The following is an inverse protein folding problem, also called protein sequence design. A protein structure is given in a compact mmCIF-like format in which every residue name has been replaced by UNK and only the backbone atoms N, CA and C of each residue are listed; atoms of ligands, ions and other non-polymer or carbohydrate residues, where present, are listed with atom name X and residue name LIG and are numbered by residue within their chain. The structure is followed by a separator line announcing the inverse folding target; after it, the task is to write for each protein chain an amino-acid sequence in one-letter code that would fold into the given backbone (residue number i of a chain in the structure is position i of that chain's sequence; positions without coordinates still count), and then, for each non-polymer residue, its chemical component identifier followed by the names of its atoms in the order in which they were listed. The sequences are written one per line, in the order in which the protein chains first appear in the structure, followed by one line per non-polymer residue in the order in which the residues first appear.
data_IF_911839064092
#
_entry.id   IF_911839064092
#
_cell.length_a   1.000
_cell.length_b   1.000
_cell.length_c   1.000
_cell.angle_alpha   90.00
_cell.angle_beta   90.00
_cell.angle_gamma   90.00
#
_symmetry.space_group_name_H-M   'P 1'
#
loop_
_entity.id
_entity.type
_entity.pdbx_description
1 polymer ?
#
# COMPACT_ATOMS: atom_id res chain seq x y z
N UNK A 1 66.15 35.19 7.67
CA UNK A 1 64.89 35.03 7.47
C UNK A 1 63.91 34.44 6.50
N UNK A 2 64.70 33.85 5.28
CA UNK A 2 63.58 32.67 4.73
C UNK A 2 63.46 31.56 4.62
N UNK A 3 63.47 30.80 6.07
CA UNK A 3 63.30 29.68 6.63
C UNK A 3 62.31 29.91 7.08
N UNK A 4 62.15 30.81 7.92
CA UNK A 4 60.62 31.04 9.06
C UNK A 4 59.23 31.72 7.86
N UNK A 5 59.63 31.72 7.00
CA UNK A 5 58.10 32.42 6.33
C UNK A 5 57.72 30.83 5.87
N UNK A 6 58.25 29.61 5.11
CA UNK A 6 58.14 28.77 4.67
C UNK A 6 57.59 27.69 5.56
N UNK A 7 57.81 27.74 6.87
CA UNK A 7 57.41 26.74 7.94
C UNK A 7 56.00 27.12 8.23
N UNK A 8 55.81 28.60 8.44
CA UNK A 8 54.55 29.45 8.51
C UNK A 8 53.63 29.12 7.43
N UNK A 9 54.07 28.86 6.58
CA UNK A 9 52.86 29.03 5.05
C UNK A 9 52.28 27.27 5.11
N UNK A 10 53.57 26.15 5.22
CA UNK A 10 53.05 24.98 5.49
C UNK A 10 51.62 24.55 6.68
N UNK A 11 52.20 25.84 7.75
CA UNK A 11 50.97 25.42 8.44
C UNK A 11 49.83 26.05 8.89
N UNK A 12 49.83 26.85 8.02
CA UNK A 12 48.23 27.68 7.82
C UNK A 12 47.64 26.64 6.57
N UNK A 13 48.61 26.01 5.57
CA UNK A 13 47.99 25.34 4.33
C UNK A 13 47.17 23.87 5.13
N UNK A 14 48.10 23.56 6.12
CA UNK A 14 47.64 22.00 6.79
C UNK A 14 46.65 22.15 8.06
N UNK A 15 46.30 24.02 8.69
CA UNK A 15 45.40 23.64 9.57
C UNK A 15 44.09 24.55 8.00
N UNK A 16 44.34 24.99 7.46
CA UNK A 16 43.44 25.12 6.02
C UNK A 16 42.64 23.83 5.55
N UNK A 17 43.36 22.68 5.43
CA UNK A 17 43.03 21.68 4.84
C UNK A 17 41.88 20.72 6.19
N UNK A 18 42.57 21.04 7.76
CA UNK A 18 41.97 20.58 8.68
C UNK A 18 40.48 20.77 9.47
N UNK A 19 40.00 22.31 8.23
CA UNK A 19 38.73 22.66 8.79
C UNK A 19 37.97 22.57 7.69
N UNK A 20 38.06 22.14 6.68
CA UNK A 20 37.15 21.70 5.07
C UNK A 20 36.18 20.78 5.77
N UNK A 21 34.71 21.19 5.14
CA UNK A 21 33.74 20.22 6.18
C UNK A 21 33.71 18.63 5.06
N UNK A 22 34.13 17.69 6.21
CA UNK A 22 33.99 16.13 5.68
C UNK A 22 32.98 16.04 4.90
N UNK A 23 33.53 15.28 3.40
CA UNK A 23 32.03 14.76 2.82
C UNK A 23 31.92 13.03 3.69
N UNK A 24 30.84 13.05 3.60
CA UNK A 24 30.02 11.83 4.37
C UNK A 24 28.82 11.16 3.46
N UNK A 25 28.81 10.36 2.82
CA UNK A 25 27.30 9.57 2.67
C UNK A 25 26.78 9.06 3.10
N UNK A 26 24.99 9.25 3.41
CA UNK A 26 24.20 8.56 3.73
C UNK A 26 23.61 8.02 3.03
N UNK A 27 23.05 6.42 2.93
CA UNK A 27 22.40 5.65 2.07
C UNK A 27 20.86 5.67 3.07
N UNK A 28 19.47 6.02 2.21
CA UNK A 28 18.10 5.55 3.04
C UNK A 28 18.07 4.73 1.83
N UNK A 29 18.03 3.31 2.38
CA UNK A 29 17.08 2.41 1.49
C UNK A 29 15.40 2.30 2.45
N UNK A 30 15.08 2.31 1.13
CA UNK A 30 13.47 2.32 1.12
C UNK A 30 12.71 1.11 0.82
N UNK A 31 11.29 0.35 1.84
CA UNK A 31 10.65 -0.14 1.17
C UNK A 31 8.94 0.31 0.60
N UNK A 32 8.07 0.01 0.67
CA UNK A 32 6.58 0.20 0.71
C UNK A 32 5.85 -0.80 0.01
N UNK A 33 4.71 -0.22 0.34
CA UNK A 33 3.47 -1.81 -0.02
C UNK A 33 3.88 -2.94 -0.69
N UNK A 34 4.64 -3.58 0.61
CA UNK A 34 5.57 -4.70 0.68
C UNK A 34 3.74 -6.16 0.58
N UNK A 35 2.81 -5.66 1.43
CA UNK A 35 1.39 -6.36 0.97
C UNK A 35 2.00 -7.75 1.18
N UNK A 36 2.89 -8.25 2.48
CA UNK A 36 2.67 -9.31 3.01
C UNK A 36 3.79 -10.38 2.28
N UNK A 37 4.57 -9.98 1.27
CA UNK A 37 5.19 -10.42 0.26
C UNK A 37 6.53 -10.91 0.34
N UNK A 38 6.64 -11.69 2.16
CA UNK A 38 8.00 -12.53 2.28
C UNK A 38 8.61 -13.30 1.14
N UNK A 39 7.99 -14.11 0.46
CA UNK A 39 8.57 -14.55 -0.19
C UNK A 39 9.84 -14.23 -1.40
N UNK A 40 9.96 -12.41 -1.17
CA UNK A 40 10.54 -11.44 -1.46
C UNK A 40 11.51 -11.34 -0.92
N UNK A 41 11.36 -11.60 0.87
CA UNK A 41 12.13 -10.81 2.07
C UNK A 41 13.47 -11.42 2.07
N UNK A 42 14.00 -12.21 1.55
CA UNK A 42 15.46 -13.35 1.28
C UNK A 42 16.29 -12.27 0.83
N UNK A 43 15.53 -11.76 -0.64
CA UNK A 43 16.75 -10.92 -1.81
C UNK A 43 16.53 -9.84 -1.09
N UNK A 44 15.38 -9.13 -0.45
CA UNK A 44 15.85 -7.97 0.04
C UNK A 44 17.03 -7.61 1.56
N UNK A 45 16.85 -8.94 1.99
CA UNK A 45 18.06 -9.11 3.00
C UNK A 45 19.39 -9.29 2.54
N UNK A 46 19.73 -10.06 0.96
CA UNK A 46 21.26 -9.82 0.29
C UNK A 46 21.19 -8.32 -0.12
N UNK A 47 19.91 -7.65 -0.44
CA UNK A 47 20.42 -6.36 -0.77
C UNK A 47 20.72 -5.56 0.15
N UNK A 48 20.38 -5.14 1.54
CA UNK A 48 20.61 -4.53 2.39
C UNK A 48 21.78 -5.18 2.92
N UNK A 49 22.56 -5.86 2.96
CA UNK A 49 23.42 -6.51 3.52
C UNK A 49 25.09 -5.99 2.49
N UNK A 50 24.38 -6.01 1.12
CA UNK A 50 25.20 -5.73 0.29
C UNK A 50 25.19 -4.02 0.24
N UNK A 51 24.44 -3.38 0.52
CA UNK A 51 24.72 -1.87 0.72
C UNK A 51 25.38 -1.49 2.44
N UNK A 52 24.90 -2.28 3.09
CA UNK A 52 25.90 -2.01 4.48
C UNK A 52 27.41 -2.57 4.37
N UNK A 53 27.55 -3.41 3.37
CA UNK A 53 29.09 -3.85 3.25
C UNK A 53 29.85 -2.67 2.15
N UNK A 54 28.85 -1.91 1.77
CA UNK A 54 29.81 -0.68 0.89
C UNK A 54 29.29 0.79 1.17
N UNK A 55 28.17 0.83 2.51
CA UNK A 55 27.98 2.12 2.75
C UNK A 55 28.03 1.95 4.54
N UNK A 56 28.81 3.28 4.91
CA UNK A 56 29.00 2.95 6.55
C UNK A 56 27.42 3.83 7.42
N UNK A 57 27.06 4.45 6.68
CA UNK A 57 25.77 5.05 7.21
C UNK A 57 24.59 4.61 6.17
N UNK A 58 23.90 3.30 6.80
CA UNK A 58 22.82 3.31 6.50
C UNK A 58 21.54 3.10 7.32
N UNK A 59 20.38 3.81 6.72
CA UNK A 59 18.86 3.25 7.58
C UNK A 59 18.01 3.26 6.80
N UNK A 60 17.44 1.69 7.21
CA UNK A 60 16.22 1.24 6.67
C UNK A 60 14.90 1.91 6.83
N UNK A 61 13.93 2.24 5.98
CA UNK A 61 12.84 2.79 5.71
C UNK A 61 11.44 1.89 5.40
N UNK A 62 10.41 2.27 5.79
CA UNK A 62 8.99 1.69 5.34
C UNK A 62 8.21 2.72 5.55
N UNK A 63 7.73 2.92 4.20
CA UNK A 63 6.48 3.86 3.92
C UNK A 63 5.23 3.22 3.96
N UNK A 64 4.64 1.89 4.81
CA UNK A 64 3.74 1.52 4.85
C UNK A 64 3.06 0.48 4.02
N UNK A 65 1.74 -0.51 4.04
CA UNK A 65 1.23 -1.32 3.75
C UNK A 65 2.48 -2.57 3.48
N UNK A 66 2.25 -2.93 4.62
CA UNK A 66 3.58 -4.12 5.02
C UNK A 66 2.67 -5.18 5.01
N UNK A 67 1.59 -5.56 5.26
CA UNK A 67 0.56 -6.87 5.60
C UNK A 67 -0.33 -6.72 4.33
N UNK A 68 -1.27 -7.90 4.51
CA UNK A 68 -2.48 -7.79 3.53
C UNK A 68 -2.01 -7.98 2.29
N UNK A 69 -2.62 -9.43 1.38
CA UNK A 69 -2.02 -10.10 0.46
C UNK A 69 -1.65 -11.12 0.63
N UNK A 70 -1.08 -11.56 1.66
CA UNK A 70 -0.44 -12.96 1.86
C UNK A 70 -1.24 -14.07 2.93
N UNK A 71 -1.79 -15.03 2.78
CA UNK A 71 -2.63 -15.92 3.85
C UNK A 71 -1.71 -16.34 4.57
N UNK A 72 -0.19 -16.93 4.51
CA UNK A 72 0.62 -16.98 5.30
C UNK A 72 0.80 -15.96 6.48
N UNK A 73 0.73 -14.82 6.35
CA UNK A 73 1.09 -13.99 6.94
C UNK A 73 -0.56 -13.28 8.12
N UNK A 74 -0.98 -13.00 7.06
CA UNK A 74 -2.55 -12.38 7.00
C UNK A 74 -3.81 -13.62 8.55
N UNK A 75 -3.20 -14.66 8.36
CA UNK A 75 -3.82 -15.82 8.94
C UNK A 75 -2.91 -16.55 9.63
N UNK A 76 -2.13 -16.27 9.56
CA UNK A 76 -0.83 -16.81 10.67
C UNK A 76 -1.42 -16.84 12.52
N UNK A 77 -1.10 -17.34 13.44
CA UNK A 77 -1.83 -17.55 14.97
C UNK A 77 -1.43 -15.64 15.33
N UNK A 78 -0.49 -15.39 14.89
CA UNK A 78 -0.78 -14.06 15.27
C UNK A 78 -0.48 -13.21 13.53
N UNK A 79 -1.44 -12.59 13.18
CA UNK A 79 -1.63 -12.26 11.38
C UNK A 79 -0.53 -10.91 11.74
N UNK A 80 0.20 -11.05 11.01
CA UNK A 80 1.51 -9.38 10.66
C UNK A 80 2.28 -9.99 11.09
N UNK A 81 2.45 -10.92 12.23
CA UNK A 81 3.92 -10.98 13.07
C UNK A 81 5.17 -11.70 12.46
N UNK A 82 4.81 -12.78 10.83
CA UNK A 82 6.00 -13.46 10.56
C UNK A 82 6.75 -12.23 9.35
N UNK A 83 5.29 -10.87 8.75
CA UNK A 83 6.37 -9.61 8.00
C UNK A 83 7.21 -8.96 9.25
N UNK A 84 6.71 -8.70 10.37
CA UNK A 84 7.01 -7.85 11.61
C UNK A 84 8.61 -8.40 11.86
N UNK A 85 7.99 -9.76 12.23
CA UNK A 85 9.66 -10.93 12.79
C UNK A 85 10.79 -10.69 12.40
N UNK A 86 10.45 -10.72 10.70
CA UNK A 86 11.68 -10.21 9.17
C UNK A 86 12.01 -9.24 9.45
N UNK A 87 11.46 -8.00 9.64
CA UNK A 87 11.59 -6.44 9.72
C UNK A 87 12.43 -6.40 10.71
N UNK A 88 12.27 -6.44 11.79
CA UNK A 88 12.76 -6.85 13.27
C UNK A 88 13.87 -7.48 13.02
N UNK A 89 14.66 -8.46 12.70
CA UNK A 89 16.23 -9.17 12.74
C UNK A 89 16.36 -8.52 11.41
N UNK A 90 15.93 -8.10 10.23
CA UNK A 90 16.88 -7.28 9.21
C UNK A 90 17.67 -5.91 9.89
N UNK A 91 16.52 -5.22 10.77
CA UNK A 91 16.75 -4.33 11.32
C UNK A 91 16.30 -2.97 10.79
N UNK A 92 15.13 -2.75 10.27
CA UNK A 92 14.66 -1.91 10.21
C UNK A 92 14.83 -0.52 10.91
N UNK A 93 14.19 1.04 10.84
CA UNK A 93 14.97 2.06 11.58
C UNK A 93 13.41 2.70 11.88
N UNK A 94 13.22 2.81 10.65
CA UNK A 94 11.76 3.63 10.93
C UNK A 94 10.62 3.32 9.91
N UNK A 95 9.60 3.40 10.20
CA UNK A 95 8.14 3.17 9.25
C UNK A 95 7.08 4.56 9.83
N UNK A 96 6.03 4.26 8.73
CA UNK A 96 5.06 4.60 9.02
C UNK A 96 3.93 3.84 8.86
N UNK A 97 2.40 4.08 8.99
CA UNK A 97 1.59 3.54 8.48
C UNK A 97 1.02 3.99 7.14
N UNK A 98 0.43 2.88 6.59
CA UNK A 98 -0.29 2.67 5.30
C UNK A 98 -1.95 2.40 5.36
N UNK A 99 -2.64 2.43 5.11
CA UNK A 99 -4.13 2.26 5.23
C UNK A 99 -4.55 0.60 5.44
N UNK A 100 -3.52 -0.64 4.53
CA UNK A 100 -3.89 -1.75 5.67
C UNK A 100 -3.03 -2.05 6.42
N UNK A 101 -2.47 -1.40 7.15
CA UNK A 101 -2.31 -1.39 8.79
C UNK A 101 -3.31 -1.75 9.42
N UNK A 102 -4.58 -0.98 9.15
CA UNK A 102 -6.02 -1.26 9.64
C UNK A 102 -7.09 -2.32 9.88
N UNK A 103 -6.34 -3.01 8.45
CA UNK A 103 -7.19 -4.17 8.07
C UNK A 103 -7.70 -5.20 9.25
N UNK A 104 -6.73 -5.02 10.39
CA UNK A 104 -7.09 -6.10 11.65
C UNK A 104 -7.57 -5.35 12.93
N UNK A 105 -8.09 -4.12 12.21
CA UNK A 105 -8.46 -3.26 13.35
C UNK A 105 -7.54 -2.53 14.24
N UNK A 106 -7.68 -1.33 15.14
CA UNK A 106 -6.62 -0.49 15.99
C UNK A 106 -6.41 -1.43 16.94
N UNK A 107 -7.16 -2.10 17.73
CA UNK A 107 -6.84 -2.52 18.80
C UNK A 107 -5.66 -3.85 18.17
N UNK A 108 -5.70 -4.43 17.41
CA UNK A 108 -4.88 -5.33 16.82
C UNK A 108 -3.91 -4.66 16.13
N UNK A 109 -3.70 -3.31 15.32
CA UNK A 109 -2.41 -2.78 15.55
C UNK A 109 -1.53 -2.34 16.13
N UNK A 110 -2.53 -1.74 17.55
CA UNK A 110 -1.78 -1.36 18.62
C UNK A 110 -0.81 -2.23 19.48
N UNK A 111 -1.12 -3.45 19.36
CA UNK A 111 -0.28 -4.51 19.88
C UNK A 111 0.77 -4.60 19.16
N UNK A 112 0.83 -4.70 17.21
CA UNK A 112 1.89 -5.24 16.93
C UNK A 112 2.64 -3.73 16.48
N UNK A 113 2.31 -3.15 16.72
CA UNK A 113 3.20 -1.64 16.80
C UNK A 113 4.43 -1.94 18.39
N UNK A 114 3.49 -2.71 19.38
CA UNK A 114 4.51 -3.05 20.88
C UNK A 114 5.34 -4.06 20.38
N UNK A 115 5.29 -4.72 19.04
CA UNK A 115 6.14 -6.20 18.30
C UNK A 115 7.33 -5.26 17.68
N UNK A 116 7.32 -4.23 16.96
CA UNK A 116 7.82 -3.85 16.31
C UNK A 116 9.38 -3.07 17.38
N UNK A 117 10.89 -3.38 16.87
CA UNK A 117 11.88 -3.23 17.01
C UNK A 117 12.84 -1.75 16.51
N UNK A 118 11.45 -1.16 15.50
CA UNK A 118 11.72 -0.01 15.06
C UNK A 118 10.89 1.33 14.98
N UNK A 119 11.00 2.56 14.90
CA UNK A 119 9.86 3.52 15.27
C UNK A 119 8.87 3.79 14.15
N UNK A 120 7.69 3.96 14.93
CA UNK A 120 6.45 3.91 13.67
C UNK A 120 6.27 5.39 14.05
N UNK A 121 6.24 6.18 13.06
CA UNK A 121 5.94 7.73 13.05
C UNK A 121 4.81 8.00 12.42
N UNK A 122 3.72 8.72 12.68
CA UNK A 122 2.32 9.10 12.18
C UNK A 122 1.85 10.47 12.87
N UNK A 123 2.01 11.70 11.77
CA UNK A 123 1.68 12.69 12.48
C UNK A 123 0.07 12.87 12.48
N UNK A 124 -1.03 12.38 11.39
CA UNK A 124 -1.85 12.87 11.48
C UNK A 124 -3.16 11.28 11.59
N UNK A 125 -2.50 10.62 12.50
CA UNK A 125 -3.73 9.56 13.30
C UNK A 125 -3.42 10.22 14.64
N UNK A 126 -5.00 10.56 14.79
CA UNK A 126 -4.91 11.15 16.44
C UNK A 126 -6.26 10.11 16.83
N UNK A 127 -5.70 9.77 18.10
CA UNK A 127 -6.82 8.84 19.34
C UNK A 127 -7.49 10.07 19.98
N UNK A 128 -8.99 10.28 19.15
CA UNK A 128 -9.93 11.06 19.90
C UNK A 128 -10.30 10.63 20.91
N UNK A 129 -11.17 9.47 20.66
CA UNK A 129 -12.17 8.24 21.72
C UNK A 129 -11.80 7.24 22.01
N UNK A 130 -10.35 6.88 21.61
CA UNK A 130 -10.22 5.04 21.49
C UNK A 130 -8.94 5.03 22.24
N UNK A 131 -8.71 3.76 22.34
CA UNK A 131 -7.40 3.02 23.15
C UNK A 131 -6.01 3.14 22.50
N UNK A 132 -6.56 3.30 20.84
CA UNK A 132 -5.38 3.46 20.44
C UNK A 132 -3.90 4.02 20.74
N UNK A 133 -2.70 3.67 20.88
CA UNK A 133 -1.76 4.25 21.29
C UNK A 133 -1.09 5.80 20.26
N UNK A 134 -1.44 6.64 21.00
CA UNK A 134 -0.57 8.03 20.21
C UNK A 134 0.62 7.66 19.75
N UNK A 135 0.50 8.09 18.33
CA UNK A 135 2.41 7.51 18.15
C UNK A 135 2.63 8.84 18.05
N UNK A 136 3.86 9.12 17.62
CA UNK A 136 5.00 10.48 17.81
C UNK A 136 4.43 10.35 16.38
N UNK A 137 4.72 11.98 16.04
CA UNK A 137 4.51 12.64 14.98
C UNK A 137 5.63 12.39 13.80
N UNK A 138 6.48 12.36 14.52
CA UNK A 138 8.21 12.24 13.97
C UNK A 138 9.49 11.65 14.87
N UNK A 139 10.58 11.36 14.39
CA UNK A 139 11.31 10.41 14.86
C UNK A 139 12.87 11.05 14.75
N UNK A 140 13.70 11.56 15.59
CA UNK A 140 15.31 11.59 14.71
C UNK A 140 15.59 10.42 15.09
N UNK A 141 16.95 9.83 13.87
CA UNK A 141 17.92 9.00 14.22
C UNK A 141 19.33 10.07 13.85
N UNK A 142 20.10 9.43 14.51
CA UNK A 142 21.45 10.11 14.54
C UNK A 142 22.55 8.87 13.94
N UNK A 143 22.84 9.42 12.77
CA UNK A 143 24.26 7.95 12.11
C UNK A 143 25.37 8.65 12.12
N UNK A 144 26.21 8.46 13.24
CA UNK A 144 27.60 9.15 13.25
C UNK A 144 27.66 10.65 13.26
N UNK A 145 26.28 11.37 14.23
CA UNK A 145 26.40 12.57 13.54
C UNK A 145 25.76 13.14 13.05
N UNK A 146 25.25 12.76 12.33
CA UNK A 146 24.41 13.63 10.76
C UNK A 146 22.74 12.99 11.66
N UNK A 147 21.97 13.93 12.19
CA UNK A 147 20.41 13.93 12.15
C UNK A 147 19.76 13.91 11.53
N UNK A 148 19.17 12.63 11.20
CA UNK A 148 18.39 12.70 10.30
C UNK A 148 16.61 12.70 10.76
N UNK A 149 15.66 13.50 10.39
CA UNK A 149 14.66 13.53 11.08
C UNK A 149 13.78 13.15 10.02
N UNK A 150 12.98 12.28 10.49
CA UNK A 150 11.65 11.36 9.69
C UNK A 150 10.03 11.77 10.25
N UNK A 151 9.55 12.09 9.41
CA UNK A 151 7.90 12.45 9.64
C UNK A 151 7.36 11.68 9.28
N UNK A 152 5.99 10.97 9.77
CA UNK A 152 5.70 9.92 8.74
C UNK A 152 3.87 10.37 8.77
N UNK A 153 3.07 9.98 7.45
CA UNK A 153 1.93 10.38 7.32
C UNK A 153 1.06 9.55 6.38
N UNK A 154 -0.25 9.28 6.39
CA UNK A 154 -0.86 8.37 5.77
C UNK A 154 -2.30 9.05 5.29
N UNK A 155 -2.44 8.28 4.60
CA UNK A 155 -3.72 9.05 3.61
C UNK A 155 -4.99 9.40 4.29
N UNK A 156 -5.50 10.43 3.95
CA UNK A 156 -7.40 10.32 4.50
C UNK A 156 -8.38 10.55 3.02
N UNK A 157 -7.24 10.58 1.91
CA UNK A 157 -8.74 10.90 0.64
C UNK A 157 -9.83 9.90 0.03
N UNK A 158 -9.58 8.71 0.78
CA UNK A 158 -10.69 7.35 0.15
C UNK A 158 -11.72 7.58 0.54
N UNK A 159 -11.91 7.85 1.67
CA UNK A 159 -12.88 7.76 3.31
C UNK A 159 -13.26 8.73 2.80
N UNK A 160 -14.64 8.75 4.18
CA UNK A 160 -15.16 10.00 4.38
C UNK A 160 -14.13 11.00 5.67
N UNK A 161 -13.00 11.39 5.42
CA UNK A 161 -11.61 11.67 6.14
C UNK A 161 -11.19 10.53 7.10
N UNK A 162 -10.85 9.46 6.35
CA UNK A 162 -9.92 8.37 7.00
C UNK A 162 -9.58 7.44 5.75
N UNK A 163 -8.78 6.98 6.31
CA UNK A 163 -7.89 6.09 5.06
C UNK A 163 -8.92 4.88 4.53
N UNK A 164 -8.81 4.15 3.42
CA UNK A 164 -9.74 3.28 2.66
C UNK A 164 -9.20 2.04 3.67
N UNK A 165 -10.96 1.23 3.98
CA UNK A 165 -10.78 0.21 5.30
C UNK A 165 -12.17 0.32 5.66
N UNK A 166 -12.28 -0.79 6.04
CA UNK A 166 -13.69 -1.25 7.34
C UNK A 166 -13.44 0.07 8.47
N UNK A 167 -14.92 0.83 8.19
CA UNK A 167 -15.11 2.32 9.05
C UNK A 167 -14.83 1.81 10.53
N UNK A 168 -15.35 0.65 10.92
CA UNK A 168 -15.27 0.05 12.43
C UNK A 168 -13.53 0.10 12.93
N UNK A 169 -12.55 0.28 11.92
CA UNK A 169 -11.56 -0.03 12.10
C UNK A 169 -10.99 1.17 12.63
N UNK A 170 -10.95 2.20 12.61
CA UNK A 170 -11.15 3.95 12.32
C UNK A 170 -11.86 4.32 13.66
N UNK A 171 -13.00 4.00 14.24
CA UNK A 171 -13.79 4.53 15.17
C UNK A 171 -12.62 5.25 16.14
N UNK A 172 -13.58 6.44 16.54
CA UNK A 172 -12.53 6.79 17.88
C UNK A 172 -11.42 7.42 16.90
N UNK A 173 -10.90 7.15 15.98
CA UNK A 173 -9.44 7.65 15.25
C UNK A 173 -9.71 9.01 14.95
N UNK A 174 -8.93 10.14 14.50
CA UNK A 174 -9.39 11.26 13.63
C UNK A 174 -8.26 11.15 12.68
N UNK A 175 -8.07 11.66 11.48
CA UNK A 175 -7.18 11.64 10.58
C UNK A 175 -7.27 13.07 9.79
N UNK A 176 -6.72 14.39 10.51
CA UNK A 176 -6.45 15.76 10.37
C UNK A 176 -5.48 15.76 8.70
N UNK A 177 -5.75 16.36 8.19
CA UNK A 177 -5.30 16.52 6.56
C UNK A 177 -3.76 16.14 6.44
N UNK A 178 -3.05 14.86 5.58
CA UNK A 178 -1.96 14.68 6.09
C UNK A 178 -0.76 15.82 5.33
N UNK A 179 -1.20 16.35 4.38
CA UNK A 179 -0.09 17.63 3.86
C UNK A 179 -0.23 19.15 4.74
N UNK A 180 -1.19 19.15 5.36
CA UNK A 180 -1.23 20.36 6.66
C UNK A 180 -0.42 19.92 7.64
N UNK A 181 -0.03 18.49 8.20
CA UNK A 181 0.58 17.53 8.81
C UNK A 181 1.61 17.90 9.29
N UNK A 182 2.06 17.20 7.82
CA UNK A 182 3.79 16.60 7.44
C UNK A 182 4.26 18.71 6.65
N UNK A 183 3.49 19.51 6.22
CA UNK A 183 4.13 21.34 7.00
C UNK A 183 4.09 21.28 7.79
N UNK A 184 3.16 21.32 8.59
CA UNK A 184 3.73 21.79 10.36
C UNK A 184 4.95 21.19 10.61
N UNK A 185 5.26 19.86 10.76
CA UNK A 185 6.12 18.99 11.58
C UNK A 185 7.63 19.09 10.84
N UNK A 186 7.33 19.42 9.52
CA UNK A 186 8.29 20.17 8.80
C UNK A 186 9.20 21.24 9.09
N UNK A 187 8.35 22.16 9.15
CA UNK A 187 8.60 23.61 9.66
C UNK A 187 9.27 23.29 11.29
N UNK A 188 8.52 22.47 12.59
CA UNK A 188 9.00 22.03 13.46
C UNK A 188 10.88 21.55 13.87
N UNK A 189 10.67 20.68 12.74
CA UNK A 189 11.90 19.68 12.56
C UNK A 189 13.07 20.19 12.07
N UNK A 190 12.62 21.03 11.06
CA UNK A 190 14.08 21.26 10.34
C UNK A 190 15.48 21.98 11.08
N UNK A 191 14.91 23.04 11.87
CA UNK A 191 16.08 23.47 12.49
C UNK A 191 17.05 22.62 13.70
N UNK A 192 16.26 21.06 13.99
CA UNK A 192 16.51 19.76 14.70
C UNK A 192 17.68 18.55 14.01
N UNK A 193 17.47 18.76 12.44
CA UNK A 193 18.17 17.91 11.84
C UNK A 193 19.11 18.51 10.60
N UNK A 194 19.72 17.36 10.35
CA UNK A 194 20.77 17.83 8.74
C UNK A 194 20.25 17.13 7.78
N UNK A 195 19.26 16.08 7.50
CA UNK A 195 18.17 15.71 6.62
C UNK A 195 17.07 15.91 7.44
N UNK A 196 15.95 16.14 6.28
CA UNK A 196 14.78 15.86 6.62
C UNK A 196 14.03 15.26 5.41
N UNK A 197 13.07 13.92 6.21
CA UNK A 197 12.50 13.22 5.74
C UNK A 197 10.98 13.11 5.63
N UNK A 198 10.09 12.94 4.69
CA UNK A 198 9.15 12.62 4.60
C UNK A 198 8.56 10.71 4.28
N UNK A 199 8.45 10.25 5.33
CA UNK A 199 7.71 9.14 4.98
C UNK A 199 6.20 9.36 4.75
N UNK A 200 5.70 8.81 3.55
CA UNK A 200 4.73 9.22 2.95
C UNK A 200 3.78 7.65 2.57
N UNK A 201 2.59 7.83 2.94
CA UNK A 201 1.84 6.77 2.06
C UNK A 201 -0.03 7.81 1.98
N UNK A 202 0.66 8.82 1.14
CA UNK A 202 -0.70 9.65 0.79
C UNK A 202 -0.79 9.48 -1.22
N UNK A 203 0.10 8.88 -1.15
CA UNK A 203 0.03 8.63 -2.80
C UNK A 203 0.75 9.69 -3.51
N UNK A 204 1.66 9.23 -4.26
CA UNK A 204 2.75 9.92 -5.42
C UNK A 204 1.83 11.59 -6.00
N UNK A 205 0.69 11.70 -6.13
CA UNK A 205 -0.26 12.67 -6.75
C UNK A 205 -0.02 13.41 -5.69
N UNK A 206 -0.29 12.74 -4.39
CA UNK A 206 -0.69 14.12 -3.02
C UNK A 206 0.78 14.32 -2.98
N UNK A 207 1.73 13.40 -2.94
CA UNK A 207 3.53 13.69 -2.81
C UNK A 207 3.60 15.14 -3.47
N UNK A 208 3.41 15.22 -4.76
CA UNK A 208 3.80 16.11 -5.94
C UNK A 208 2.82 17.05 -5.86
N UNK A 209 1.83 17.14 -5.22
CA UNK A 209 1.03 18.53 -5.06
C UNK A 209 1.46 19.42 -3.77
N UNK A 210 1.77 18.29 -2.64
CA UNK A 210 2.73 18.99 -1.37
C UNK A 210 3.93 19.64 -2.07
N UNK A 211 4.63 19.35 -2.76
CA UNK A 211 6.06 19.65 -3.26
C UNK A 211 5.89 20.78 -3.94
N UNK A 212 4.41 20.48 -4.73
CA UNK A 212 4.62 21.93 -5.83
C UNK A 212 3.90 23.36 -5.52
N UNK A 213 3.72 23.07 -4.34
CA UNK A 213 3.34 24.09 -3.47
C UNK A 213 4.96 24.99 -3.44
N UNK A 214 5.47 24.87 -2.60
CA UNK A 214 6.89 25.12 -2.98
C UNK A 214 7.49 25.94 -1.11
N UNK A 215 6.18 25.10 -0.27
CA UNK A 215 6.56 25.47 0.67
C UNK A 215 7.14 24.11 1.71
N UNK A 216 7.41 22.79 1.11
CA UNK A 216 8.14 22.16 1.57
C UNK A 216 9.50 22.30 2.00
N UNK A 217 9.94 21.69 3.41
CA UNK A 217 11.27 21.98 3.82
C UNK A 217 11.89 20.54 3.39
N UNK A 218 11.39 19.33 2.90
CA UNK A 218 12.30 18.10 2.70
C UNK A 218 13.13 17.75 2.13
N UNK A 219 14.37 16.97 2.32
CA UNK A 219 15.06 16.94 1.29
C UNK A 219 14.65 15.20 0.37
N UNK A 220 14.05 14.82 0.95
CA UNK A 220 13.59 13.66 0.28
C UNK A 220 12.37 13.14 1.03
N UNK A 221 11.45 12.40 0.07
CA UNK A 221 10.44 11.82 0.50
C UNK A 221 9.80 10.77 -0.18
N UNK A 222 10.13 9.56 0.61
CA UNK A 222 9.74 8.26 0.51
C UNK A 222 8.27 7.94 0.80
N UNK A 223 7.57 7.66 -0.67
CA UNK A 223 6.72 7.49 -1.03
C UNK A 223 6.20 6.01 -0.99
N UNK A 224 4.41 5.89 -1.00
CA UNK A 224 4.07 4.93 -1.22
C UNK A 224 2.08 4.78 -1.32
N UNK A 225 1.38 4.17 -1.34
CA UNK A 225 0.19 3.83 -1.63
C UNK A 225 -0.24 3.52 -3.04
N UNK A 226 -0.28 4.37 -4.50
CA UNK A 226 -0.27 4.40 -5.45
C UNK A 226 0.26 3.11 -6.03
N UNK A 227 1.16 2.20 -5.86
CA UNK A 227 1.79 1.23 -6.24
C UNK A 227 2.92 1.67 -7.37
N UNK A 228 3.50 2.55 -7.88
CA UNK A 228 4.27 3.23 -8.80
C UNK A 228 5.40 3.38 -8.56
N UNK A 229 6.23 3.40 -9.66
CA UNK A 229 7.78 3.26 -9.37
C UNK A 229 8.28 4.80 -9.33
N UNK A 230 8.37 5.67 -8.51
CA UNK A 230 8.43 6.83 -8.78
C UNK A 230 10.03 7.17 -8.31
N UNK A 231 10.74 8.31 -9.62
CA UNK A 231 12.23 8.86 -8.99
C UNK A 231 11.76 10.31 -10.22
N UNK A 232 11.74 11.26 -8.79
CA UNK A 232 11.05 12.62 -9.58
C UNK A 232 11.68 13.90 -8.62
N UNK A 233 12.62 14.77 -9.38
CA UNK A 233 13.24 15.79 -8.35
C UNK A 233 12.12 16.98 -8.82
N UNK A 234 11.11 17.66 -7.35
CA UNK A 234 10.25 18.34 -7.36
C UNK A 234 10.72 19.65 -6.53
N UNK A 235 10.75 21.10 -6.99
CA UNK A 235 11.11 22.18 -6.49
C UNK A 235 12.42 21.60 -5.67
N UNK A 236 12.99 20.88 -5.69
CA UNK A 236 14.65 20.40 -5.12
C UNK A 236 14.71 19.35 -4.06
N UNK A 237 13.34 18.57 -3.94
CA UNK A 237 12.88 17.45 -2.92
C UNK A 237 13.04 16.58 -3.68
N UNK A 238 13.49 15.30 -3.27
CA UNK A 238 13.20 13.90 -4.43
C UNK A 238 12.35 13.19 -4.14
N UNK A 239 10.97 12.73 -4.33
CA UNK A 239 10.15 12.08 -4.45
C UNK A 239 10.53 10.95 -5.09
N UNK A 240 10.25 9.84 -4.22
CA UNK A 240 10.45 8.15 -4.62
C UNK A 240 9.50 7.42 -4.11
N UNK A 241 9.31 6.43 -5.14
CA UNK A 241 8.21 4.84 -4.75
C UNK A 241 8.91 4.05 -5.76
N UNK A 242 8.99 2.80 -5.03
CA UNK A 242 9.61 1.73 -5.28
C UNK A 242 8.43 0.45 -5.74
N UNK A 243 7.35 0.73 -6.18
CA UNK A 243 6.14 0.12 -6.80
C UNK A 243 5.50 -1.08 -5.54
N UNK A 244 5.27 -2.02 -5.74
CA UNK A 244 4.74 -2.81 -4.71
C UNK A 244 5.31 -4.37 -4.87
N UNK A 245 4.88 -5.23 -3.59
CA UNK A 245 4.99 -6.53 -3.70
C UNK A 245 6.61 -6.91 -3.55
N UNK A 246 7.44 -5.85 -2.75
CA UNK A 246 8.60 -6.27 -2.45
C UNK A 246 9.41 -6.63 -3.04
N UNK A 247 8.85 -5.91 -4.49
CA UNK A 247 9.54 -6.41 -5.96
C UNK A 247 11.25 -5.28 -6.25
N UNK A 248 11.02 -4.36 -5.56
CA UNK A 248 12.07 -3.80 -5.59
C UNK A 248 12.62 -3.03 -4.32
N UNK A 249 13.57 -2.39 -4.19
CA UNK A 249 14.16 -1.76 -2.81
C UNK A 249 14.53 -0.46 -3.47
N UNK A 250 14.29 1.00 -2.74
CA UNK A 250 14.40 2.27 -3.19
C UNK A 250 16.28 2.06 -2.49
N UNK A 251 17.02 2.89 -3.26
CA UNK A 251 18.31 3.17 -2.63
C UNK A 251 18.35 5.05 -2.77
N UNK A 252 18.53 5.55 -2.00
CA UNK A 252 18.37 6.82 -2.00
C UNK A 252 19.88 7.24 -1.49
N UNK A 253 20.96 7.95 -2.13
CA UNK A 253 22.50 8.37 -1.74
C UNK A 253 22.29 10.26 -1.32
N UNK A 254 22.22 9.98 -0.16
CA UNK A 254 22.22 11.58 0.15
C UNK A 254 23.61 11.92 0.49
N UNK A 255 24.49 12.79 -0.22
CA UNK A 255 25.60 13.75 -0.53
C UNK A 255 25.70 14.97 0.78
N UNK A 256 25.81 14.32 1.63
CA UNK A 256 27.00 15.42 2.69
C UNK A 256 28.21 16.38 3.04
N UNK A 257 27.76 17.63 2.80
CA UNK A 257 29.14 18.71 3.51
C UNK A 257 29.19 19.27 4.59
N UNK A 258 29.89 18.26 5.84
CA UNK A 258 29.38 18.74 7.03
C UNK A 258 28.22 18.60 7.37
N UNK A 259 27.11 19.31 7.79
CA UNK A 259 26.30 19.01 8.50
C UNK A 259 24.59 19.54 7.17
N UNK A 260 24.90 19.57 5.97
CA UNK A 260 24.09 20.19 5.11
C UNK A 260 24.23 18.91 3.73
N UNK A 261 23.03 18.47 3.65
CA UNK A 261 22.53 17.92 2.07
C UNK A 261 23.30 19.10 0.95
N UNK A 262 24.57 18.59 0.37
CA UNK A 262 25.17 18.98 -0.94
C UNK A 262 24.17 17.92 -2.26
N UNK A 263 23.63 17.08 -1.84
CA UNK A 263 22.58 16.74 -3.34
C UNK A 263 22.31 14.75 -2.97
N UNK A 264 21.37 15.01 -3.50
CA UNK A 264 20.71 13.18 -3.71
C UNK A 264 20.81 13.03 -5.17
N UNK A 265 20.53 11.79 -4.97
CA UNK A 265 20.99 10.44 -5.83
C UNK A 265 19.71 9.55 -5.16
N UNK A 266 18.75 8.59 -6.66
CA UNK A 266 18.22 7.63 -6.57
C UNK A 266 18.67 6.98 -7.43
N UNK A 267 18.19 5.43 -6.93
CA UNK A 267 17.67 4.37 -7.79
C UNK A 267 16.72 3.34 -7.05
N UNK A 268 16.02 2.52 -8.25
CA UNK A 268 14.94 1.80 -7.78
C UNK A 268 16.03 0.67 -8.42
N UNK A 269 15.93 -0.90 -7.08
CA UNK A 269 16.81 -1.59 -7.56
C UNK A 269 15.80 -3.27 -7.30
N UNK A 270 16.09 -3.48 -8.37
CA UNK A 270 14.78 -4.69 -8.59
C UNK A 270 15.55 -5.90 -7.74
N UNK A 271 14.81 -6.45 -6.44
CA UNK A 271 15.76 -7.78 -5.78
C UNK A 271 15.35 -8.73 -6.69
N UNK A 272 15.18 -9.16 -7.80
CA UNK A 272 15.57 -10.37 -8.47
C UNK A 272 17.12 -10.59 -8.77
N UNK A 273 17.87 -9.37 -8.78
CA UNK A 273 19.10 -8.78 -8.88
C UNK A 273 20.27 -9.73 -7.80
N UNK A 274 19.28 -9.86 -7.00
CA UNK A 274 20.14 -10.44 -5.79
C UNK A 274 19.41 -11.74 -5.06
N UNK A 275 20.63 -12.94 -5.02
CA UNK A 275 20.32 -14.54 -4.60
C UNK A 275 19.61 -13.93 -3.48
N UNK A 276 18.76 -15.13 -3.11
CA UNK A 276 18.44 -15.33 -1.55
C UNK A 276 19.48 -15.19 -0.90
N UNK A 277 19.24 -14.41 0.71
CA UNK A 277 20.07 -14.63 1.81
C UNK A 277 19.21 -16.10 2.52
N UNK A 278 20.20 -17.43 2.87
CA UNK A 278 19.36 -18.39 3.05
C UNK A 278 19.14 -18.57 4.04
N UNK A 279 19.15 -17.62 5.08
CA UNK A 279 18.57 -17.93 6.69
C UNK A 279 17.35 -17.45 6.69
N UNK A 280 16.98 -16.68 5.91
CA UNK A 280 15.92 -15.62 5.48
C UNK A 280 15.26 -16.55 4.26
N UNK A 281 15.38 -17.10 3.94
CA UNK A 281 14.75 -17.72 3.35
C UNK A 281 14.69 -19.13 3.65
N UNK A 282 15.34 -19.81 4.99
CA UNK A 282 14.77 -21.09 5.50
C UNK A 282 13.52 -20.11 6.73
N UNK A 283 13.42 -19.43 7.07
CA UNK A 283 12.48 -18.85 7.83
C UNK A 283 11.04 -18.29 7.17
N UNK A 284 11.27 -18.19 5.94
CA UNK A 284 9.72 -17.94 4.85
C UNK A 284 9.63 -19.11 4.36
N UNK A 285 10.33 -20.43 4.37
CA UNK A 285 9.89 -21.57 4.20
C UNK A 285 8.87 -21.69 5.31
N UNK A 286 9.67 -21.79 6.47
CA UNK A 286 8.83 -22.42 7.45
C UNK A 286 7.42 -22.27 7.87
N UNK A 287 7.21 -20.38 7.34
CA UNK A 287 5.67 -19.61 7.59
C UNK A 287 5.02 -20.62 6.10
N UNK A 288 5.47 -21.34 4.81
CA UNK A 288 4.49 -21.30 4.02
C UNK A 288 4.61 -22.56 4.49
N UNK A 289 4.94 -24.08 5.16
CA UNK A 289 4.74 -24.70 5.55
C UNK A 289 3.75 -25.42 6.26
N UNK A 290 2.89 -24.11 6.25
CA UNK A 290 1.03 -24.08 6.97
C UNK A 290 0.26 -25.76 6.34
N UNK A 291 0.10 -26.92 6.97
CA UNK A 291 -0.74 -27.86 6.13
C UNK A 291 -2.04 -27.52 6.08
N UNK A 292 -3.08 -26.96 6.68
CA UNK A 292 -3.99 -26.25 6.88
C UNK A 292 -4.27 -25.27 6.03
N UNK A 293 -3.38 -24.22 5.22
CA UNK A 293 -3.19 -23.55 4.22
C UNK A 293 -3.01 -24.34 3.05
N UNK A 294 -1.86 -24.92 3.12
CA UNK A 294 -1.55 -25.71 1.97
C UNK A 294 -2.53 -26.60 0.99
N UNK A 295 -3.49 -27.46 2.06
CA UNK A 295 -4.40 -28.51 1.51
C UNK A 295 -5.20 -27.39 0.38
N UNK A 296 -5.46 -28.04 -0.79
CA UNK A 296 -6.48 -27.81 -1.41
C UNK A 296 -7.98 -28.24 -1.01
N UNK A 297 -8.80 -27.29 -0.87
CA UNK A 297 -10.62 -27.10 -0.60
C UNK A 297 -10.93 -28.00 -1.51
N UNK A 298 -11.07 -27.39 -3.05
CA UNK A 298 -11.62 -27.90 -4.11
C UNK A 298 -10.62 -27.90 -5.04
N UNK A 299 -11.09 -27.66 -6.62
CA UNK A 299 -10.34 -27.45 -7.49
C UNK A 299 -11.01 -26.50 -8.73
N UNK A 300 -10.22 -26.27 -9.40
CA UNK A 300 -10.36 -25.49 -10.88
C UNK A 300 -10.47 -26.04 -12.49
N UNK A 301 -11.88 -25.95 -12.80
CA UNK A 301 -11.87 -27.49 -14.37
C UNK A 301 -10.72 -26.44 -15.02
N UNK A 302 -10.97 -24.96 -15.38
CA UNK A 302 -9.79 -23.96 -16.29
C UNK A 302 -9.13 -23.29 -15.47
N UNK A 303 -8.03 -22.82 -16.10
CA UNK A 303 -6.93 -21.75 -15.28
C UNK A 303 -8.38 -20.23 -15.10
N UNK A 304 -8.23 -19.70 -14.23
CA UNK A 304 -8.78 -18.26 -13.97
C UNK A 304 -7.49 -17.37 -14.07
N UNK A 305 -8.20 -15.79 -14.72
CA UNK A 305 -7.86 -15.08 -14.97
C UNK A 305 -8.21 -13.96 -14.00
N UNK A 306 -7.63 -12.70 -14.34
CA UNK A 306 -8.38 -11.72 -13.15
C UNK A 306 -9.99 -11.37 -13.44
N UNK A 307 -10.04 -11.31 -14.48
CA UNK A 307 -11.78 -11.24 -14.70
C UNK A 307 -12.58 -12.45 -14.52
N UNK A 308 -12.33 -13.91 -14.71
CA UNK A 308 -12.42 -14.80 -13.90
C UNK A 308 -12.94 -14.80 -12.91
N UNK A 309 -12.17 -14.67 -11.94
CA UNK A 309 -11.69 -14.37 -10.90
C UNK A 309 -12.41 -13.62 -10.18
N UNK A 310 -12.72 -11.98 -10.63
CA UNK A 310 -13.70 -10.99 -10.55
C UNK A 310 -15.05 -11.44 -10.80
N UNK A 311 -15.10 -12.50 -11.74
CA UNK A 311 -16.96 -13.31 -12.00
C UNK A 311 -17.19 -13.63 -10.99
N UNK A 312 -16.07 -14.90 -10.72
CA UNK A 312 -16.88 -15.84 -9.57
C UNK A 312 -16.91 -14.65 -7.88
N UNK A 313 -16.34 -13.73 -7.80
CA UNK A 313 -16.27 -13.18 -6.74
C UNK A 313 -17.61 -12.16 -6.77
N UNK A 314 -18.09 -12.09 -7.62
CA UNK A 314 -19.34 -11.23 -7.82
C UNK A 314 -20.14 -12.18 -8.51
N UNK A 315 -20.62 -13.08 -8.76
CA UNK A 315 -21.51 -14.59 -8.35
C UNK A 315 -21.34 -14.75 -7.19
N UNK A 316 -20.39 -14.83 -6.40
CA UNK A 316 -20.43 -15.69 -5.03
C UNK A 316 -21.36 -14.46 -4.06
N UNK A 317 -21.13 -13.23 -3.95
CA UNK A 317 -21.73 -12.10 -3.52
C UNK A 317 -23.17 -12.36 -3.90
N UNK A 318 -23.79 -12.22 -5.03
CA UNK A 318 -25.15 -12.19 -5.63
C UNK A 318 -25.29 -13.54 -4.91
N UNK A 319 -25.26 -14.66 -5.22
CA UNK A 319 -25.74 -16.15 -4.69
C UNK A 319 -25.57 -16.02 -2.80
N UNK A 320 -24.73 -15.80 -2.60
CA UNK A 320 -25.12 -15.74 -0.75
C UNK A 320 -26.01 -14.86 -0.55
N UNK A 321 -26.20 -13.40 -1.46
CA UNK A 321 -27.48 -12.57 -0.45
C UNK A 321 -28.65 -12.53 -1.12
N UNK A 322 -28.86 -13.59 -2.29
CA UNK A 322 -30.02 -14.37 -3.09
C UNK A 322 -30.45 -12.94 -3.96
N UNK A 323 -29.69 -12.40 -4.30
CA UNK A 323 -29.49 -10.85 -5.67
C UNK A 323 -29.91 -11.23 -7.12
N UNK A 324 -30.37 -10.64 -7.53
CA UNK A 324 -30.54 -10.67 -9.44
C UNK A 324 -29.26 -10.02 -9.29
N UNK A 325 -28.35 -9.22 -9.26
CA UNK A 325 -27.20 -8.91 -9.42
C UNK A 325 -26.20 -8.27 -8.54
N UNK A 326 -25.33 -8.92 -8.75
CA UNK A 326 -23.88 -8.98 -8.33
C UNK A 326 -22.77 -8.04 -8.40
N UNK A 327 -22.19 -7.16 -7.71
CA UNK A 327 -20.53 -6.78 -8.21
C UNK A 327 -19.70 -6.69 -6.94
N UNK A 328 -18.18 -6.50 -7.75
CA UNK A 328 -17.41 -6.76 -7.26
C UNK A 328 -16.51 -6.25 -7.59
N UNK A 329 -15.36 -5.29 -7.27
CA UNK A 329 -14.14 -4.34 -7.38
C UNK A 329 -12.68 -5.52 -7.87
N UNK A 330 -12.58 -4.92 -8.80
CA UNK A 330 -11.40 -5.46 -9.85
C UNK A 330 -10.37 -5.15 -8.75
N UNK A 331 -10.02 -3.81 -7.70
CA UNK A 331 -8.84 -3.96 -6.68
C UNK A 331 -8.61 -5.20 -5.80
N UNK A 332 -10.09 -5.05 -5.52
CA UNK A 332 -10.30 -6.21 -4.40
C UNK A 332 -9.95 -7.24 -4.42
N UNK A 333 -9.96 -7.98 -5.79
CA UNK A 333 -9.60 -9.06 -6.91
C UNK A 333 -7.96 -9.46 -6.49
N UNK A 334 -7.13 -9.69 -5.53
CA UNK A 334 -5.79 -9.85 -4.87
C UNK A 334 -4.75 -10.11 -5.72
N UNK A 335 -4.87 -11.34 -6.51
CA UNK A 335 -4.90 -12.21 -7.70
C UNK A 335 -5.15 -12.44 -8.99
N UNK A 336 -3.67 -11.97 -9.88
CA UNK A 336 -4.00 -12.07 -11.69
C UNK A 336 -4.70 -13.41 -12.05
N UNK A 337 -4.39 -14.65 -11.54
CA UNK A 337 -5.02 -15.63 -11.89
C UNK A 337 -4.82 -16.96 -11.18
N UNK A 338 -5.48 -17.99 -11.10
CA UNK A 338 -5.00 -19.21 -10.43
C UNK A 338 -5.26 -20.73 -11.75
N UNK A 339 -4.41 -21.02 -11.42
CA UNK A 339 -4.21 -22.33 -12.72
C UNK A 339 -5.11 -23.06 -12.67
N UNK A 340 -5.56 -23.70 -13.58
CA UNK A 340 -6.22 -25.12 -13.50
C UNK A 340 -5.74 -26.05 -12.45
N UNK A 341 -6.38 -26.75 -11.47
CA UNK A 341 -5.98 -27.74 -11.12
C UNK A 341 -6.23 -27.39 -9.69
N UNK A 342 -5.81 -28.08 -8.16
CA UNK A 342 -6.06 -27.75 -6.94
C UNK A 342 -5.92 -26.34 -6.46
N UNK A 343 -6.85 -26.13 -6.07
CA UNK A 343 -6.94 -24.26 -5.10
C UNK A 343 -7.50 -24.48 -4.02
N UNK A 344 -6.08 -24.14 -3.11
CA UNK A 344 -5.79 -24.36 -1.40
C UNK A 344 -6.68 -23.00 -0.64
N UNK A 345 -6.92 -23.34 0.44
CA UNK A 345 -7.15 -22.44 1.29
C UNK A 345 -6.47 -20.79 1.32
N UNK A 346 -5.33 -20.92 1.27
CA UNK A 346 -4.11 -20.07 1.00
C UNK A 346 -4.04 -19.04 -0.38
N UNK A 347 -4.42 -19.87 -1.22
CA UNK A 347 -4.90 -18.97 -2.38
C UNK A 347 -6.47 -18.42 -2.59
N UNK A 348 -7.27 -18.92 -1.81
CA UNK A 348 -8.89 -17.99 -1.93
C UNK A 348 -8.27 -16.99 -0.69
N UNK A 349 -7.71 -17.07 0.36
CA UNK A 349 -7.67 -15.90 1.33
C UNK A 349 -6.52 -14.91 0.90
N UNK A 350 -5.43 -15.21 0.21
CA UNK A 350 -4.80 -14.37 -0.86
C UNK A 350 -5.24 -13.71 -2.25
N UNK A 351 -6.10 -13.97 -2.39
CA UNK A 351 -7.54 -13.56 -3.48
C UNK A 351 -8.81 -12.82 -2.67
N UNK A 352 -8.66 -12.86 -1.25
CA UNK A 352 -9.92 -11.87 -0.53
C UNK A 352 -8.96 -11.70 0.65
N UNK A 353 -7.76 -11.37 0.61
CA UNK A 353 -7.51 -10.91 2.21
C UNK A 353 -7.83 -10.16 3.12
N UNK A 354 -9.15 -9.40 2.49
CA UNK A 354 -9.59 -8.26 4.15
C UNK A 354 -10.75 -8.78 4.71
N UNK A 355 -11.25 -9.76 4.49
CA UNK A 355 -12.11 -10.51 5.25
C UNK A 355 -13.42 -9.75 5.13
N UNK A 356 -13.65 -8.99 3.84
CA UNK A 356 -14.67 -8.52 3.42
C UNK A 356 -16.22 -9.22 3.72
N UNK A 357 -17.07 -8.51 3.77
CA UNK A 357 -18.41 -8.86 3.90
C UNK A 357 -19.47 -8.53 3.03
N UNK A 358 -20.56 -9.07 2.54
CA UNK A 358 -21.88 -9.02 1.57
C UNK A 358 -22.59 -8.00 2.18
N UNK A 359 -23.37 -6.51 1.32
CA UNK A 359 -23.83 -6.06 1.26
C UNK A 359 -24.80 -6.17 0.21
N UNK A 360 -26.41 -6.35 0.63
CA UNK A 360 -27.26 -6.54 0.00
C UNK A 360 -28.20 -5.17 0.03
N UNK A 361 -28.60 -5.18 -1.04
CA UNK A 361 -29.70 -3.60 -1.27
C UNK A 361 -30.77 -3.94 -2.42
N UNK A 362 -31.59 -3.25 -2.37
CA UNK A 362 -32.29 -2.79 -3.88
C UNK A 362 -32.06 -1.45 -4.79
N UNK A 363 -31.49 -1.55 -6.30
CA UNK A 363 -31.38 -0.72 -6.86
C UNK A 363 -32.21 -0.92 -8.23
N UNK A 364 -32.80 0.30 -8.73
CA UNK A 364 -32.79 0.32 -10.20
C UNK A 364 -31.48 0.40 -11.16
N UNK A 365 -31.87 -0.16 -12.33
CA UNK A 365 -30.82 0.22 -13.38
C UNK A 365 -30.20 1.65 -13.49
N UNK A 366 -30.64 2.40 -13.17
CA UNK A 366 -30.74 4.24 -13.59
C UNK A 366 -29.65 4.48 -11.88
N UNK A 367 -29.93 4.06 -11.05
CA UNK A 367 -29.24 3.72 -9.54
C UNK A 367 -27.68 3.20 -9.69
N UNK A 368 -27.81 2.06 -10.72
CA UNK A 368 -26.49 1.12 -10.63
C UNK A 368 -25.35 2.38 -11.83
N UNK A 369 -25.93 2.38 -12.68
CA UNK A 369 -26.06 3.60 -13.46
C UNK A 369 -24.63 4.51 -13.10
N UNK A 370 -25.60 5.69 -12.31
CA UNK A 370 -24.89 6.52 -11.65
C UNK A 370 -23.66 6.14 -10.85
N UNK A 371 -23.83 4.91 -10.11
CA UNK A 371 -22.35 4.60 -9.40
C UNK A 371 -21.44 3.86 -10.10
N UNK A 372 -21.97 3.20 -11.36
CA UNK A 372 -20.47 2.73 -12.30
C UNK A 372 -20.33 4.33 -13.04
N UNK A 373 -20.64 5.04 -13.38
CA UNK A 373 -20.27 6.44 -14.01
C UNK A 373 -19.54 6.99 -13.28
N UNK A 374 -20.27 7.33 -11.52
CA UNK A 374 -19.35 8.17 -10.87
C UNK A 374 -18.03 7.43 -10.60
N UNK A 375 -17.57 6.41 -10.36
CA UNK A 375 -16.42 5.08 -9.92
C UNK A 375 -16.13 5.40 -11.22
N UNK A 376 -16.26 5.51 -12.47
CA UNK A 376 -15.40 5.21 -13.67
C UNK A 376 -14.95 7.03 -14.06
N UNK A 377 -15.30 7.84 -13.65
CA UNK A 377 -14.91 8.91 -13.61
C UNK A 377 -14.14 9.77 -12.42
N UNK A 378 -13.84 9.00 -11.49
CA UNK A 378 -13.31 9.05 -10.40
C UNK A 378 -11.84 9.40 -10.81
N UNK A 379 -11.31 10.54 -10.76
CA UNK A 379 -9.57 10.85 -10.73
C UNK A 379 -9.04 9.52 -10.34
N UNK A 380 -8.82 9.31 -9.42
CA UNK A 380 -8.40 7.86 -9.08
C UNK A 380 -8.46 7.08 -9.63
N UNK A 381 -9.71 6.53 -10.30
CA UNK A 381 -9.93 4.94 -10.73
C UNK A 381 -9.13 5.31 -12.16
N UNK A 382 -8.93 6.99 -12.69
CA UNK A 382 -8.58 7.34 -14.10
C UNK A 382 -7.19 6.73 -14.18
N UNK A 383 -6.23 6.25 -13.23
CA UNK A 383 -5.11 6.19 -13.35
C UNK A 383 -4.42 4.51 -12.97
N UNK A 384 -5.79 3.92 -12.65
CA UNK A 384 -5.50 2.33 -12.32
C UNK A 384 -5.25 2.03 -13.68
N UNK A 385 -5.02 0.38 -13.57
CA UNK A 385 -4.51 -0.15 -14.69
C UNK A 385 -6.33 -1.22 -15.34
N UNK A 386 -6.84 -1.17 -14.74
CA UNK A 386 -8.22 -1.75 -15.32
C UNK A 386 -9.13 -0.68 -14.66
N UNK A 387 -9.41 -0.03 -16.09
CA UNK A 387 -10.17 1.30 -15.65
C UNK A 387 -11.80 1.22 -15.68
N UNK A 388 -12.03 -0.54 -16.19
CA UNK A 388 -13.59 -0.96 -15.44
C UNK A 388 -13.53 -1.36 -14.25
N UNK A 389 -13.71 -0.81 -13.01
CA UNK A 389 -13.67 -1.02 -11.27
C UNK A 389 -14.58 -1.71 -11.23
N UNK A 390 -15.66 -1.99 -11.58
CA UNK A 390 -17.12 -2.67 -11.00
C UNK A 390 -17.43 -4.00 -11.91
N UNK A 391 -17.01 -5.11 -11.48
CA UNK A 391 -17.53 -6.44 -12.41
C UNK A 391 -18.56 -6.54 -11.79
N UNK A 392 -19.54 -7.38 -12.81
CA UNK A 392 -21.11 -7.59 -11.95
C UNK A 392 -21.47 -8.73 -12.57
N UNK A 393 -22.69 -9.79 -12.38
CA UNK A 393 -22.90 -10.84 -12.44
C UNK A 393 -23.93 -10.54 -14.25
N UNK A 394 -24.03 -9.41 -14.78
CA UNK A 394 -25.01 -8.62 -15.53
C UNK A 394 -24.28 -8.08 -16.40
N UNK A 395 -23.98 -7.94 -17.74
CA UNK A 395 -23.27 -7.26 -18.52
C UNK A 395 -23.72 -5.87 -18.73
N UNK A 396 -22.38 -5.43 -18.83
CA UNK A 396 -22.76 -4.05 -19.11
C UNK A 396 -21.60 -3.12 -20.23
N UNK A 397 -22.35 -1.82 -20.55
CA UNK A 397 -21.19 -0.75 -21.53
C UNK A 397 -21.31 0.60 -21.37
N UNK A 398 -19.97 0.93 -20.84
CA UNK A 398 -19.85 1.84 -20.44
C UNK A 398 -19.89 3.01 -21.83
N UNK A 399 -20.67 3.92 -22.32
CA UNK A 399 -20.48 4.66 -22.99
C UNK A 399 -19.46 6.11 -22.42
N UNK A 400 -18.06 6.61 -23.53
CA UNK A 400 -17.59 7.18 -23.16
C UNK A 400 -17.61 8.85 -24.15
N UNK A 401 -17.09 9.70 -24.11
CA UNK A 401 -16.97 10.68 -24.42
C UNK A 401 -15.28 10.65 -25.28
N UNK A 402 -14.86 12.01 -26.10
CA UNK A 402 -13.36 11.74 -26.49
C UNK A 402 -12.68 11.92 -25.55
N UNK A 403 -12.73 12.15 -24.45
CA UNK A 403 -11.45 12.17 -23.49
C UNK A 403 -11.66 11.41 -22.05
N UNK A 404 -12.59 10.06 -22.75
CA UNK A 404 -12.76 9.27 -21.98
C UNK A 404 -13.44 9.26 -20.78
N UNK A 405 -13.67 10.13 -20.75
CA UNK A 405 -14.78 10.39 -19.25
C UNK A 405 -16.73 9.24 -19.73
N UNK A 406 -16.90 8.87 -18.90
CA UNK A 406 -17.91 8.25 -18.68
C UNK A 406 -19.05 8.80 -19.08
N UNK A 407 -20.20 8.87 -19.66
CA UNK A 407 -21.45 10.05 -19.74
C UNK A 407 -22.76 8.84 -19.42
N UNK A 408 -22.91 7.33 -19.69
CA UNK A 408 -23.85 6.58 -19.65
C UNK A 408 -23.41 5.36 -19.48
N UNK A 409 -24.20 4.26 -18.54
CA UNK A 409 -24.31 3.32 -18.52
C UNK A 409 -25.41 2.30 -19.35
N UNK A 410 -25.78 1.36 -20.07
CA UNK A 410 -26.37 0.39 -20.74
C UNK A 410 -26.34 -0.97 -20.29
N UNK A 411 -27.62 -1.13 -19.94
CA UNK A 411 -27.62 -2.77 -18.91
C UNK A 411 -28.63 -3.42 -20.66
N UNK A 412 -28.10 -4.04 -21.16
CA UNK A 412 -28.70 -5.31 -22.05
C UNK A 412 -29.83 -5.96 -21.61
N UNK A 413 -29.52 -6.32 -20.36
CA UNK A 413 -30.80 -7.75 -19.91
C UNK A 413 -31.17 -6.80 -18.84
N UNK A 414 -31.56 -5.49 -17.76
CA UNK A 414 -31.89 -5.20 -17.16
C UNK A 414 -33.21 -4.22 -17.52
N UNK A 415 -34.58 -4.16 -17.29
CA UNK A 415 -35.74 -3.29 -17.66
C UNK A 415 -35.64 -2.38 -16.51
N UNK A 416 -35.64 -0.93 -17.58
CA UNK A 416 -35.53 0.54 -16.58
C UNK A 416 -36.94 0.75 -15.77
N UNK A 417 -36.69 0.87 -14.70
CA UNK A 417 -37.70 1.64 -13.25
C UNK A 417 -37.82 0.42 -12.66
N UNK A 418 -37.58 -1.20 -13.11
CA UNK A 418 -37.77 -1.96 -12.17
C UNK A 418 -36.40 -2.16 -11.18
N UNK A 419 -37.10 -3.04 -9.69
CA UNK A 419 -35.93 -2.79 -8.82
C UNK A 419 -35.68 -4.18 -8.95
N UNK A 420 -34.48 -4.33 -8.68
CA UNK A 420 -33.67 -5.36 -8.20
C UNK A 420 -32.97 -5.83 -6.99
N UNK A 421 -32.96 -6.52 -6.55
CA UNK A 421 -31.27 -6.80 -5.67
C UNK A 421 -30.86 -7.23 -5.82
N UNK A 422 -29.81 -6.46 -5.11
CA UNK A 422 -28.33 -5.92 -5.59
C UNK A 422 -27.22 -6.25 -4.42
N UNK A 423 -26.61 -7.28 -5.00
CA UNK A 423 -25.02 -7.82 -3.84
C UNK A 423 -23.84 -6.75 -3.89
N UNK A 424 -23.34 -6.23 -3.37
CA UNK A 424 -21.51 -5.45 -3.37
C UNK A 424 -21.13 -6.20 -1.93
N UNK A 425 -19.74 -6.24 -2.22
CA UNK A 425 -19.20 -5.86 -0.80
C UNK A 425 -19.09 -4.72 -0.33
N UNK A 426 -18.85 -5.26 1.22
CA UNK A 426 -19.06 -4.06 2.08
C UNK A 426 -18.23 -2.74 1.81
N UNK A 427 -17.16 -3.03 1.46
CA UNK A 427 -15.77 -2.68 1.05
C UNK A 427 -16.72 -1.17 -0.31
N UNK A 428 -17.65 -1.68 -1.48
CA UNK A 428 -18.21 -0.50 -1.75
C UNK A 428 -19.44 -0.35 -1.29
N UNK A 429 -20.76 -0.83 -0.81
CA UNK A 429 -21.56 -0.39 0.13
C UNK A 429 -20.87 0.99 0.82
N UNK A 430 -19.87 1.25 1.32
CA UNK A 430 -19.16 2.09 2.47
C UNK A 430 -19.00 2.88 1.89
N UNK A 431 -17.98 2.82 0.81
CA UNK A 431 -16.72 3.52 0.12
C UNK A 431 -17.08 4.59 -1.27
N UNK A 432 -17.98 3.89 -2.08
CA UNK A 432 -18.86 4.64 -2.94
C UNK A 432 -19.43 5.49 -3.08
N UNK A 433 -19.27 6.51 -3.99
CA UNK A 433 -19.75 7.97 -3.62
C UNK A 433 -20.86 7.44 -4.98
N UNK A 434 -22.39 8.75 -5.04
CA UNK A 434 -23.22 8.72 -6.07
C UNK A 434 -24.05 7.27 -5.53
N UNK A 435 -23.91 6.61 -4.69
CA UNK A 435 -24.32 4.98 -4.87
C UNK A 435 -25.80 5.27 -3.59
N UNK A 436 -27.09 5.56 -4.94
CA UNK A 436 -28.37 5.31 -3.93
C UNK A 436 -29.17 3.92 -3.89
N UNK A 437 -29.71 4.18 -3.12
CA UNK A 437 -29.98 2.61 -3.15
C UNK A 437 -32.10 2.60 -2.09
N UNK A 438 -32.23 1.65 -1.96
CA UNK A 438 -33.32 1.55 -1.03
C UNK A 438 -33.01 0.14 -0.35
N UNK A 439 -33.41 0.12 1.25
CA UNK A 439 -32.87 -0.49 2.15
C UNK A 439 -31.38 -1.04 2.25
N UNK A 440 -30.80 -1.43 2.93
CA UNK A 440 -29.53 -1.69 2.92
C UNK A 440 -28.90 -2.60 3.87
N UNK A 441 -28.48 -3.45 3.72
CA UNK A 441 -28.20 -4.46 4.94
C UNK A 441 -26.65 -5.06 4.77
N UNK A 442 -25.95 -5.19 5.68
CA UNK A 442 -24.58 -5.60 5.17
C UNK A 442 -24.48 -7.08 6.46
N UNK A 443 -24.27 -8.36 5.83
CA UNK A 443 -24.67 -9.89 6.17
C UNK A 443 -22.91 -10.45 7.19
N UNK A 444 -23.02 -11.11 7.94
CA UNK A 444 -22.09 -11.07 8.83
C UNK A 444 -21.30 -12.55 8.21
N UNK A 445 -21.12 -12.48 7.07
CA UNK A 445 -20.56 -14.41 5.86
C UNK A 445 -19.34 -13.15 5.31
N UNK A 446 -17.96 -13.71 5.36
CA UNK A 446 -16.98 -13.29 5.08
C UNK A 446 -16.89 -13.53 3.47
N UNK A 447 -16.99 -13.01 2.37
CA UNK A 447 -16.77 -13.38 1.34
C UNK A 447 -15.37 -14.72 0.71
N UNK A 448 -14.80 -14.91 1.64
CA UNK A 448 -13.32 -15.49 1.54
C UNK A 448 -14.03 -16.63 2.01
N UNK A 449 -14.75 -17.14 2.73
CA UNK A 449 -15.28 -18.29 3.54
C UNK A 449 -16.55 -19.08 2.37
N UNK A 450 -17.28 -17.70 1.89
CA UNK A 450 -18.36 -17.88 0.78
C UNK A 450 -17.55 -19.07 -0.10
N UNK A 451 -16.60 -17.99 -0.88
CA UNK A 451 -15.54 -18.72 -1.94
C UNK A 451 -14.92 -20.30 -1.50
N UNK A 452 -14.55 -20.22 0.09
CA UNK A 452 -14.08 -21.77 0.13
C UNK A 452 -14.99 -22.78 0.34
N UNK A 453 -16.44 -22.60 0.84
CA UNK A 453 -17.69 -22.98 0.69
C UNK A 453 -18.05 -23.50 -0.35
N UNK A 454 -18.25 -22.95 -1.81
CA UNK A 454 -18.66 -23.11 -2.77
C UNK A 454 -17.49 -23.93 -3.40
N UNK A 455 -16.29 -23.45 -3.34
CA UNK A 455 -14.62 -25.12 -3.62
C UNK A 455 -15.00 -26.37 -3.42
N UNK A 456 -15.78 -26.43 -1.95
CA UNK A 456 -15.76 -27.53 -1.42
C UNK A 456 -17.11 -28.15 -2.01
N UNK A 457 -18.30 -27.79 -2.25
CA UNK A 457 -19.68 -28.03 -2.67
C UNK A 457 -19.55 -28.79 -4.56
N UNK A 458 -18.81 -27.58 -5.19
CA UNK A 458 -19.44 -27.72 -6.43
C UNK A 458 -18.09 -27.82 -7.35
N UNK A 459 -17.14 -28.60 -6.99
CA UNK A 459 -15.58 -29.05 -7.61
C UNK A 459 -15.85 -29.77 -8.50
N UNK A 460 -15.39 -30.24 -9.27
CA UNK A 460 -14.49 -29.00 -10.09
C UNK A 460 -15.27 -27.47 -10.50
N UNK A 461 -15.26 -26.57 -10.23
CA UNK A 461 -15.80 -25.59 -10.70
C UNK A 461 -15.18 -24.71 -11.74
N UNK A 462 -16.23 -24.35 -12.62
CA UNK A 462 -15.62 -23.97 -13.93
C UNK A 462 -15.77 -22.09 -14.52
N UNK A 463 -14.29 -21.64 -14.08
CA UNK A 463 -14.78 -20.38 -14.48
C UNK A 463 -14.70 -19.98 -15.59
N UNK A 464 -15.47 -18.78 -15.62
CA UNK A 464 -15.87 -17.85 -16.59
C UNK A 464 -15.13 -16.89 -17.07
N UNK A 465 -14.37 -16.59 -17.36
CA UNK A 465 -13.15 -15.45 -18.09
C UNK A 465 -13.34 -14.53 -19.01
N UNK A 466 -14.64 -14.91 -19.37
CA UNK A 466 -15.74 -13.60 -20.09
C UNK A 466 -15.42 -12.16 -19.59
N UNK A 467 -15.12 -11.09 -20.06
CA UNK A 467 -15.03 -10.23 -19.75
C UNK A 467 -16.29 -9.28 -20.07
N UNK A 468 -17.44 -9.29 -19.59
CA UNK A 468 -18.97 -9.04 -19.36
C UNK A 468 -18.74 -7.37 -19.76
N UNK A 469 -18.36 -6.82 -18.70
CA UNK A 469 -17.96 -5.40 -19.13
C UNK A 469 -17.42 -4.88 -20.36
N UNK A 470 -17.42 -3.71 -20.66
CA UNK A 470 -16.87 -3.41 -21.88
C UNK A 470 -17.08 -1.42 -21.95
N UNK A 471 -15.96 -0.88 -22.63
CA UNK A 471 -15.85 0.48 -23.20
C UNK A 471 -16.54 0.81 -24.55
N UNK A 472 -17.30 1.76 -25.37
CA UNK A 472 -17.48 2.01 -26.29
C UNK A 472 -17.63 3.91 -26.42
N UNK A 473 -16.81 4.00 -27.00
CA UNK A 473 -16.59 5.63 -27.36
C UNK A 473 -17.27 6.60 -28.16
N UNK A 474 -18.26 7.22 -28.05
CA UNK A 474 -19.13 7.77 -28.53
C UNK A 474 -18.23 8.87 -30.19
#
# INVERSE_FOLDING_TARGET
MKGMLRMGLVAVAALAAACAPRERTLVLLSTNDMHAKIQNFPRLASAVEACRDTARLVVLVDAGDRWTGNAYVDMAPTPGMPMIALMNELGYDVATLGNHEFDHGQAFLGRMIDSMDFEVVCANVVSATCTFPQLPPYTIVDRDGIRIGFVGVVTNYEGPGHPAGNESSFAGLEFPDPQAMALKYAAELRPECDVLVLVSHMGDDRDAELLAKGQSQYDVVIGGHTHEEVDTLIGGTLLTQTGKDLRNIGVTTVRMKGHKVAGVDYRIVPLADYEPDILYQKQVEAYYADPGLNKPVGRFGNAADKWGLANWMAAAVADEADADVGFYHIGGVRLDSIPAGGVSAAKVYGLEPFGTLVARMEMTPAQMRRMIVSKYNDPVNAKEAHRIDLISTTPYVIVTDAADNALDVQFPKLREGRKYKVAVSDYIYRNYKDMEYTGGEITVEKVADILLEELRDDSPLKIDNTPWQRVVRK
#
